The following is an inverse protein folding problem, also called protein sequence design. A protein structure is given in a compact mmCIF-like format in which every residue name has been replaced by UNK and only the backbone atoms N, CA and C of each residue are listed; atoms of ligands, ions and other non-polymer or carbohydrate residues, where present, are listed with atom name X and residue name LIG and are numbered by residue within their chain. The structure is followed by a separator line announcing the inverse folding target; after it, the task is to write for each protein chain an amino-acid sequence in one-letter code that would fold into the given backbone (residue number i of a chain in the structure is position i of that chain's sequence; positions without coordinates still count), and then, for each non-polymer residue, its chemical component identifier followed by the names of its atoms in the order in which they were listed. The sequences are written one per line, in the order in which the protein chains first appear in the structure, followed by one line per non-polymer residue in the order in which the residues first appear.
data_IF_069441452735
#
_entry.id   IF_069441452735
#
_cell.length_a   1.000
_cell.length_b   1.000
_cell.length_c   1.000
_cell.angle_alpha   90.00
_cell.angle_beta   90.00
_cell.angle_gamma   90.00
#
_symmetry.space_group_name_H-M   'P 1'
#
loop_
_entity.id
_entity.type
_entity.pdbx_description
1 polymer ?
#
# COMPACT_ATOMS: atom_id res chain seq x y z
N UNK A 1 58.31 -20.83 5.22
CA UNK A 1 57.45 -20.01 5.70
C UNK A 1 56.90 -19.53 3.96
N UNK A 2 55.19 -19.85 3.94
CA UNK A 2 54.76 -18.66 2.92
C UNK A 2 53.27 -19.70 2.93
N UNK A 3 52.35 -19.55 3.37
CA UNK A 3 50.78 -20.37 3.50
C UNK A 3 49.81 -19.64 4.05
N UNK A 4 49.28 -18.31 3.75
CA UNK A 4 48.12 -17.82 4.23
C UNK A 4 47.84 -16.49 3.26
N UNK A 5 46.92 -16.54 2.46
CA UNK A 5 46.50 -15.17 1.92
C UNK A 5 45.40 -15.79 0.50
N UNK A 6 44.40 -16.46 1.45
CA UNK A 6 43.23 -16.45 0.82
C UNK A 6 42.35 -16.62 1.47
N UNK A 7 41.71 -15.69 2.59
CA UNK A 7 40.24 -15.69 3.17
C UNK A 7 39.84 -14.21 3.19
N UNK A 8 39.40 -13.88 2.19
CA UNK A 8 39.33 -12.25 2.88
C UNK A 8 38.06 -11.83 1.29
N UNK A 9 37.50 -12.61 0.79
CA UNK A 9 36.72 -11.90 -0.86
C UNK A 9 35.30 -12.51 -0.41
N UNK A 10 34.79 -12.98 0.44
CA UNK A 10 33.59 -13.71 1.00
C UNK A 10 32.74 -13.08 2.13
N UNK A 11 32.59 -11.91 2.24
CA UNK A 11 32.23 -11.34 3.74
C UNK A 11 31.28 -10.11 2.99
N UNK A 12 31.26 -9.51 1.44
CA UNK A 12 30.40 -8.39 1.52
C UNK A 12 29.14 -8.44 0.88
N UNK A 13 28.63 -10.13 0.65
CA UNK A 13 27.39 -10.12 0.03
C UNK A 13 26.06 -10.11 1.11
N UNK A 14 25.91 -10.06 2.15
CA UNK A 14 25.33 -10.44 3.06
C UNK A 14 24.88 -8.94 3.56
N UNK A 15 25.17 -7.73 3.38
CA UNK A 15 24.31 -6.29 4.30
C UNK A 15 23.58 -6.42 2.73
N UNK A 16 22.45 -7.15 2.68
CA UNK A 16 21.49 -6.42 2.22
C UNK A 16 20.72 -5.42 3.20
N UNK A 17 21.35 -4.27 3.06
CA UNK A 17 20.30 -3.16 4.47
C UNK A 17 18.70 -3.82 4.50
N UNK A 18 18.45 -3.72 5.43
CA UNK A 18 16.69 -3.48 5.17
C UNK A 18 16.84 -2.20 4.87
N UNK A 19 15.93 -2.26 3.48
CA UNK A 19 15.24 -1.51 2.62
C UNK A 19 14.50 -0.84 3.22
N UNK A 20 14.32 0.26 4.49
CA UNK A 20 13.46 0.57 5.14
C UNK A 20 11.84 0.47 4.28
N UNK A 21 10.77 -0.74 4.56
CA UNK A 21 9.65 -0.65 3.91
C UNK A 21 8.85 0.48 3.90
N UNK A 22 9.04 1.14 4.60
CA UNK A 22 8.60 2.67 5.12
C UNK A 22 8.19 3.54 3.68
N UNK A 23 6.52 3.62 4.21
CA UNK A 23 5.93 4.37 2.60
C UNK A 23 6.61 5.73 2.34
N UNK A 24 7.06 5.80 1.20
CA UNK A 24 8.29 7.08 0.87
C UNK A 24 6.85 7.79 0.12
N UNK A 25 7.47 9.39 0.63
CA UNK A 25 6.35 10.13 0.66
C UNK A 25 6.08 10.48 -0.68
N UNK A 26 5.00 11.77 -1.20
CA UNK A 26 4.49 12.02 -2.52
C UNK A 26 5.64 12.89 -3.05
N UNK A 27 6.21 13.60 -2.18
CA UNK A 27 7.56 14.80 -2.45
C UNK A 27 8.56 13.58 -2.97
N UNK A 28 9.06 13.32 -1.66
CA UNK A 28 10.03 12.62 -2.76
C UNK A 28 9.78 11.17 -3.70
N UNK A 29 8.86 10.95 -3.80
CA UNK A 29 8.68 10.07 -5.41
C UNK A 29 8.81 11.35 -6.79
N UNK A 30 8.16 12.55 -6.21
CA UNK A 30 8.38 13.55 -7.17
C UNK A 30 9.50 13.89 -7.63
N UNK A 31 10.46 14.33 -6.20
CA UNK A 31 11.77 14.74 -7.12
C UNK A 31 12.63 13.61 -7.76
N UNK A 32 12.56 12.14 -7.05
CA UNK A 32 13.55 10.71 -7.96
C UNK A 32 12.13 11.13 -9.49
N UNK A 33 11.33 11.47 -9.93
CA UNK A 33 11.22 11.39 -11.14
C UNK A 33 11.35 12.41 -11.91
N UNK A 34 11.84 13.72 -11.17
CA UNK A 34 12.13 14.96 -12.03
C UNK A 34 13.88 14.77 -12.13
N UNK A 35 14.84 14.33 -11.22
CA UNK A 35 15.79 13.78 -11.36
C UNK A 35 15.79 12.63 -12.56
N UNK A 36 15.24 11.72 -12.75
CA UNK A 36 14.86 11.07 -13.50
C UNK A 36 14.99 11.98 -15.33
N UNK A 37 13.75 12.35 -15.15
CA UNK A 37 13.40 13.28 -16.23
C UNK A 37 14.65 14.41 -16.60
N UNK A 38 15.20 15.00 -15.49
CA UNK A 38 16.77 15.56 -16.24
C UNK A 38 17.68 15.08 -16.55
N UNK A 39 17.77 13.46 -16.25
CA UNK A 39 18.90 12.68 -16.89
C UNK A 39 18.83 12.02 -17.95
N UNK A 40 17.39 11.95 -17.90
CA UNK A 40 17.15 10.79 -19.52
C UNK A 40 17.11 11.70 -20.72
N UNK A 41 17.29 10.76 -22.17
CA UNK A 41 16.89 11.61 -23.53
C UNK A 41 16.00 10.94 -24.14
N UNK A 42 15.23 11.55 -24.33
CA UNK A 42 13.91 11.27 -25.23
C UNK A 42 12.99 10.33 -24.44
N UNK A 43 12.68 10.56 -23.12
CA UNK A 43 12.33 9.29 -22.21
C UNK A 43 12.94 7.82 -22.43
N UNK A 44 14.33 8.08 -22.13
CA UNK A 44 14.52 6.82 -22.63
C UNK A 44 15.60 7.37 -21.08
N UNK A 45 15.79 6.34 -20.27
CA UNK A 45 16.77 6.13 -18.80
C UNK A 45 17.78 5.04 -19.45
N UNK A 46 19.22 5.46 -19.47
CA UNK A 46 20.32 4.84 -19.14
C UNK A 46 20.24 3.47 -18.44
N UNK A 47 20.97 2.35 -19.26
CA UNK A 47 20.95 1.05 -18.64
C UNK A 47 21.88 1.37 -17.62
N UNK A 48 21.70 0.91 -16.17
CA UNK A 48 22.46 1.22 -15.06
C UNK A 48 22.04 2.75 -14.15
N UNK A 49 21.45 3.70 -15.19
CA UNK A 49 20.68 4.45 -14.38
C UNK A 49 20.13 4.67 -13.09
N UNK A 50 19.17 3.55 -13.19
CA UNK A 50 18.27 3.50 -12.68
C UNK A 50 18.86 2.82 -11.19
N UNK A 51 19.71 2.00 -11.02
CA UNK A 51 20.71 1.49 -9.67
C UNK A 51 21.26 2.43 -9.37
N UNK A 52 21.49 2.92 -9.91
CA UNK A 52 22.60 4.20 -9.45
C UNK A 52 21.84 5.51 -8.58
N UNK A 53 20.61 6.01 -9.43
CA UNK A 53 19.31 6.52 -8.49
C UNK A 53 18.86 5.38 -6.95
N UNK A 54 18.72 4.55 -7.24
CA UNK A 54 18.54 3.66 -6.53
C UNK A 54 19.23 4.11 -4.82
N UNK A 55 20.62 3.74 -5.35
CA UNK A 55 21.63 3.76 -4.64
C UNK A 55 22.06 5.53 -4.01
N UNK A 56 21.33 6.30 -4.42
CA UNK A 56 21.33 7.72 -3.91
C UNK A 56 19.73 7.94 -3.34
N UNK A 57 18.93 7.52 -3.75
CA UNK A 57 17.79 7.74 -2.80
C UNK A 57 17.59 6.52 -1.82
N UNK A 58 18.33 5.77 -1.70
CA UNK A 58 18.61 4.74 -0.82
C UNK A 58 17.05 3.90 -0.91
N UNK A 59 16.47 4.13 -2.22
CA UNK A 59 15.19 3.06 -2.82
C UNK A 59 15.46 2.03 -3.44
N UNK A 60 14.34 0.76 -3.38
CA UNK A 60 14.97 -0.07 -4.49
C UNK A 60 14.76 0.09 -5.67
N UNK A 61 15.36 -0.43 -6.62
CA UNK A 61 15.53 -0.07 -8.07
C UNK A 61 14.10 -0.68 -8.73
N UNK A 62 13.44 -1.49 -8.44
CA UNK A 62 12.09 -1.39 -8.68
C UNK A 62 10.79 -0.51 -8.40
N UNK A 63 11.36 0.38 -7.20
CA UNK A 63 10.44 1.42 -6.59
C UNK A 63 10.42 2.62 -8.04
N UNK A 64 11.68 2.92 -8.10
CA UNK A 64 12.39 3.72 -9.25
C UNK A 64 12.31 3.16 -10.34
N UNK A 65 11.38 2.20 -10.57
CA UNK A 65 11.23 1.52 -11.79
C UNK A 65 9.56 2.12 -12.23
N UNK A 66 8.71 1.86 -10.81
CA UNK A 66 7.69 2.11 -10.79
C UNK A 66 6.89 3.53 -10.93
N UNK A 67 8.22 4.16 -10.12
CA UNK A 67 7.89 5.75 -10.70
C UNK A 67 8.06 6.43 -11.44
N UNK A 68 8.82 5.87 -12.35
CA UNK A 68 9.32 5.91 -14.08
C UNK A 68 8.15 5.70 -14.40
N UNK A 69 7.36 4.20 -14.68
CA UNK A 69 6.61 4.11 -15.69
C UNK A 69 5.20 4.87 -15.35
N UNK A 70 5.00 5.24 -13.88
CA UNK A 70 3.87 5.99 -13.56
C UNK A 70 3.55 7.44 -14.13
N UNK A 71 5.09 7.85 -14.31
CA UNK A 71 5.11 8.92 -14.54
C UNK A 71 5.14 9.35 -16.00
N UNK A 72 5.65 8.38 -16.62
CA UNK A 72 5.85 8.66 -18.48
C UNK A 72 4.32 8.34 -18.67
N UNK A 73 3.41 7.51 -18.12
CA UNK A 73 1.67 7.33 -18.16
C UNK A 73 0.93 8.32 -17.96
N UNK A 74 1.27 9.22 -16.78
CA UNK A 74 0.56 10.37 -16.49
C UNK A 74 0.94 11.67 -17.08
N UNK A 75 1.79 11.81 -18.03
CA UNK A 75 2.67 12.68 -18.19
C UNK A 75 1.65 13.82 -18.44
N UNK A 76 0.88 13.69 -19.94
CA UNK A 76 0.02 14.47 -20.63
C UNK A 76 -1.15 15.49 -19.45
N UNK A 77 -1.67 13.93 -18.54
CA UNK A 77 -2.88 14.65 -17.75
C UNK A 77 -2.35 14.86 -16.53
N UNK A 78 -1.04 15.35 -16.35
CA UNK A 78 -0.84 15.95 -15.01
C UNK A 78 -0.22 14.63 -13.67
N UNK A 79 0.87 14.50 -13.91
CA UNK A 79 1.49 13.73 -12.66
C UNK A 79 1.07 14.18 -11.33
N UNK A 80 0.38 12.71 -10.70
CA UNK A 80 0.28 12.77 -9.28
C UNK A 80 0.89 11.45 -8.49
N UNK A 81 1.75 11.71 -7.97
CA UNK A 81 2.56 11.25 -6.50
C UNK A 81 1.96 10.97 -5.49
N UNK A 82 1.00 11.09 -5.15
CA UNK A 82 0.01 10.89 -4.31
C UNK A 82 -0.31 9.28 -3.71
N UNK A 83 0.04 9.01 -2.61
CA UNK A 83 -0.22 6.89 -2.04
C UNK A 83 -2.40 7.50 -2.35
N UNK A 84 -2.45 6.08 -2.35
CA UNK A 84 -4.20 6.01 -2.08
C UNK A 84 -4.27 6.42 -0.96
N UNK A 85 -3.99 6.24 0.06
CA UNK A 85 -3.78 6.03 1.67
C UNK A 85 -4.55 7.70 1.69
N UNK A 86 -4.12 8.61 1.09
CA UNK A 86 -4.70 9.82 1.25
C UNK A 86 -6.14 10.23 0.85
N UNK A 87 -6.86 10.24 2.10
CA UNK A 87 -7.79 10.63 1.92
C UNK A 87 -9.35 9.20 2.05
N UNK A 88 -8.30 8.18 2.28
CA UNK A 88 -9.11 6.78 2.25
C UNK A 88 -9.37 6.13 3.55
N UNK A 89 -10.51 6.98 4.47
CA UNK A 89 -10.50 6.16 5.46
C UNK A 89 -11.34 4.92 5.40
N UNK A 90 -10.48 4.31 6.73
CA UNK A 90 -10.91 2.72 6.73
C UNK A 90 -12.33 2.58 6.52
N UNK A 91 -12.56 0.98 6.35
CA UNK A 91 -14.09 0.31 6.16
C UNK A 91 -15.16 1.06 6.76
N UNK A 92 -15.88 2.11 6.14
CA UNK A 92 -17.20 2.82 6.71
C UNK A 92 -17.96 2.02 7.08
N UNK A 93 -18.80 2.21 8.27
CA UNK A 93 -20.10 1.43 9.26
C UNK A 93 -20.84 1.39 7.52
N UNK A 94 -21.42 0.30 7.54
CA UNK A 94 -23.02 0.21 6.54
C UNK A 94 -24.08 0.60 7.62
N UNK A 95 -24.97 1.88 7.30
CA UNK A 95 -25.94 1.79 8.28
C UNK A 95 -26.75 1.09 8.08
N UNK A 96 -26.71 0.26 9.00
CA UNK A 96 -28.30 -0.80 8.64
C UNK A 96 -29.18 -0.39 10.10
N UNK A 97 -30.33 -0.22 9.36
CA UNK A 97 -31.70 0.42 9.77
C UNK A 97 -32.45 -1.35 10.87
N UNK A 98 -31.49 -1.34 11.60
CA UNK A 98 -32.14 -2.41 12.57
C UNK A 98 -33.44 -2.36 13.32
N UNK A 99 -33.85 -1.18 13.60
CA UNK A 99 -34.59 -0.95 14.38
C UNK A 99 -35.77 -1.08 13.98
N UNK A 100 -36.28 -0.36 12.52
CA UNK A 100 -37.49 -0.52 11.70
C UNK A 100 -37.50 -2.03 11.20
N UNK A 101 -36.53 -2.78 10.88
CA UNK A 101 -36.56 -4.27 10.31
C UNK A 101 -36.95 -5.14 11.59
N UNK A 102 -36.87 -4.98 12.80
CA UNK A 102 -36.89 -5.77 14.15
C UNK A 102 -38.02 -5.70 14.40
N UNK A 103 -38.72 -4.13 13.87
CA UNK A 103 -40.20 -4.04 14.28
C UNK A 103 -41.34 -4.42 13.19
N UNK A 104 -40.80 -4.83 12.29
CA UNK A 104 -41.56 -5.79 11.06
C UNK A 104 -41.21 -7.39 10.95
N UNK A 105 -40.45 -7.57 11.86
CA UNK A 105 -40.26 -9.00 12.10
C UNK A 105 -41.41 -9.57 13.14
N UNK A 106 -42.38 -10.22 12.94
CA UNK A 106 -43.20 -11.36 14.05
C UNK A 106 -42.47 -11.23 15.51
N UNK A 107 -43.48 -11.11 16.79
CA UNK A 107 -42.69 -11.49 18.08
C UNK A 107 -42.24 -12.64 18.24
N UNK A 108 -42.54 -13.65 17.77
CA UNK A 108 -42.02 -15.42 17.67
C UNK A 108 -40.33 -15.69 17.34
N UNK A 109 -40.28 -14.62 15.99
CA UNK A 109 -38.74 -14.77 16.11
C UNK A 109 -37.86 -13.53 16.27
N UNK A 110 -38.29 -12.93 17.21
CA UNK A 110 -37.41 -11.62 17.78
C UNK A 110 -36.60 -12.10 18.80
N UNK A 111 -37.16 -13.47 19.63
CA UNK A 111 -36.91 -14.14 21.23
C UNK A 111 -35.41 -14.33 21.07
N UNK A 112 -34.96 -15.29 19.55
CA UNK A 112 -33.47 -15.63 19.62
C UNK A 112 -32.49 -14.35 18.52
N UNK A 113 -31.81 -14.41 19.20
CA UNK A 113 -30.92 -13.56 18.40
C UNK A 113 -30.32 -14.19 16.94
N UNK A 114 -30.07 -15.13 16.98
CA UNK A 114 -30.08 -16.10 15.95
C UNK A 114 -30.97 -15.94 14.89
N UNK A 115 -32.19 -16.30 15.38
CA UNK A 115 -33.77 -16.33 14.34
C UNK A 115 -34.01 -14.94 14.21
N UNK A 116 -33.67 -13.87 14.69
CA UNK A 116 -33.90 -12.64 14.59
C UNK A 116 -32.54 -11.99 13.23
N UNK A 117 -31.41 -12.46 13.67
CA UNK A 117 -30.27 -12.46 12.39
C UNK A 117 -30.82 -12.71 11.16
N UNK A 118 -31.21 -14.12 10.97
CA UNK A 118 -31.70 -14.52 9.62
C UNK A 118 -32.70 -14.16 9.05
N UNK A 119 -34.02 -13.98 9.87
CA UNK A 119 -34.92 -12.60 9.61
C UNK A 119 -35.10 -11.32 8.89
N UNK A 120 -34.25 -10.52 9.81
CA UNK A 120 -33.47 -9.30 9.02
C UNK A 120 -32.48 -10.10 8.10
N UNK A 121 -31.72 -10.59 7.44
CA UNK A 121 -30.49 -10.63 6.85
C UNK A 121 -29.08 -10.05 7.31
N UNK A 122 -29.02 -9.68 8.63
CA UNK A 122 -27.59 -9.07 8.89
C UNK A 122 -27.25 -10.25 9.85
N UNK A 123 -25.82 -10.04 10.07
CA UNK A 123 -25.45 -11.36 10.90
C UNK A 123 -25.50 -10.71 12.08
N UNK A 124 -25.08 -12.23 13.06
CA UNK A 124 -25.46 -11.91 14.78
C UNK A 124 -25.02 -11.29 15.07
N UNK A 125 -23.46 -11.22 14.83
CA UNK A 125 -22.31 -10.20 15.62
C UNK A 125 -22.78 -8.57 15.28
N UNK A 126 -23.63 -8.29 14.49
CA UNK A 126 -23.80 -7.16 13.99
C UNK A 126 -25.56 -6.43 14.50
N UNK A 127 -26.02 -7.24 15.14
CA UNK A 127 -27.33 -7.15 15.85
C UNK A 127 -26.55 -6.95 17.38
N UNK A 128 -26.08 -8.22 18.10
CA UNK A 128 -25.52 -7.91 19.45
C UNK A 128 -24.94 -6.88 19.56
N UNK A 129 -23.87 -6.19 18.64
CA UNK A 129 -23.12 -5.23 19.57
C UNK A 129 -24.21 -4.05 19.03
N UNK A 130 -25.36 -3.76 18.46
CA UNK A 130 -26.50 -3.14 18.32
C UNK A 130 -27.42 -3.13 19.65
N UNK A 131 -27.24 -4.16 19.94
CA UNK A 131 -28.58 -4.70 21.19
C UNK A 131 -27.23 -4.28 22.45
N UNK A 132 -26.30 -4.19 21.96
CA UNK A 132 -25.21 -3.77 23.48
C UNK A 132 -25.12 -2.35 23.63
N UNK A 133 -24.70 -1.52 22.35
CA UNK A 133 -24.65 -0.29 22.71
C UNK A 133 -25.84 0.79 22.68
#
# INVERSE_FOLDING_TARGET
MEDNANQSQHEETTNRSRISRKHMTPSTRRLIFDYLLCNSKHMVVNKGFKTIVAHKFSVSSQSITRIWAHGKKHMENGINFSGKLVGNVRRKRVHVDVGNKVKAVPFTKRTNIRTLANAIQVSKSTLYRHFQD
#
